data_IF_809958609660
#
_entry.id   IF_809958609660
#
_cell.length_a   1.000
_cell.length_b   1.000
_cell.length_c   1.000
_cell.angle_alpha   90.00
_cell.angle_beta   90.00
_cell.angle_gamma   90.00
#
_symmetry.space_group_name_H-M   'P 1'
#
loop_
_entity.id
_entity.type
_entity.pdbx_description
1 polymer ?
#
# COMPACT_ATOMS: atom_id res chain seq x y z
N UNK A 1 -2.27 -15.70 -46.43
CA UNK A 1 -1.74 -16.22 -45.17
C UNK A 1 -0.82 -16.63 -44.59
N UNK A 2 0.15 -15.24 -44.05
CA UNK A 2 1.32 -15.74 -43.62
C UNK A 2 1.44 -16.17 -42.55
N UNK A 3 2.16 -17.71 -41.93
CA UNK A 3 2.25 -18.14 -40.72
C UNK A 3 3.92 -17.60 -40.85
N UNK A 4 3.69 -16.88 -39.09
CA UNK A 4 4.70 -16.71 -38.71
C UNK A 4 5.54 -17.40 -37.94
N UNK A 5 6.84 -17.48 -38.53
CA UNK A 5 7.92 -18.79 -38.10
C UNK A 5 8.01 -18.28 -36.58
N UNK A 6 7.81 -19.27 -35.67
CA UNK A 6 8.38 -19.26 -34.09
C UNK A 6 9.91 -18.51 -34.05
N UNK A 7 10.09 -17.82 -33.55
CA UNK A 7 11.08 -17.65 -32.91
C UNK A 7 11.99 -17.98 -31.65
N UNK A 8 13.01 -19.07 -32.27
CA UNK A 8 13.90 -19.81 -31.34
C UNK A 8 14.48 -19.67 -30.21
N UNK A 9 14.28 -18.24 -29.92
CA UNK A 9 15.20 -17.78 -28.69
C UNK A 9 14.88 -16.55 -28.00
N UNK A 10 13.33 -16.64 -27.76
CA UNK A 10 12.64 -15.81 -27.10
C UNK A 10 12.50 -16.17 -25.80
N UNK A 11 13.47 -16.36 -24.66
CA UNK A 11 13.06 -16.35 -23.29
C UNK A 11 13.30 -17.64 -22.44
N UNK A 12 13.51 -18.64 -22.70
CA UNK A 12 13.89 -19.97 -22.08
C UNK A 12 14.21 -20.00 -20.92
N UNK A 13 14.62 -18.74 -20.22
CA UNK A 13 15.62 -19.04 -19.20
C UNK A 13 14.51 -18.32 -17.84
N UNK A 14 13.47 -18.20 -18.66
CA UNK A 14 11.89 -17.30 -17.11
C UNK A 14 10.87 -18.25 -17.11
N UNK A 15 11.00 -19.59 -18.01
CA UNK A 15 10.27 -20.98 -17.35
C UNK A 15 10.93 -21.53 -16.02
N UNK A 16 9.51 -20.80 -14.89
CA UNK A 16 9.53 -20.89 -13.75
C UNK A 16 10.88 -20.03 -12.79
N UNK A 17 10.84 -18.82 -12.70
CA UNK A 17 11.39 -18.06 -12.45
C UNK A 17 11.27 -17.23 -11.44
N UNK A 18 11.02 -17.20 -10.41
CA UNK A 18 10.19 -15.91 -9.51
C UNK A 18 11.20 -14.89 -9.65
N UNK A 19 11.56 -14.02 -10.14
CA UNK A 19 12.33 -12.76 -10.21
C UNK A 19 11.95 -11.82 -8.90
N UNK A 20 12.54 -11.81 -8.07
CA UNK A 20 12.01 -10.87 -6.51
C UNK A 20 12.82 -9.56 -6.99
N UNK A 21 12.23 -8.67 -7.34
CA UNK A 21 12.71 -7.27 -7.61
C UNK A 21 13.35 -6.35 -6.53
N UNK A 22 14.50 -6.56 -6.06
CA UNK A 22 15.01 -5.81 -4.90
C UNK A 22 16.01 -4.41 -5.58
N UNK A 23 15.58 -3.61 -4.80
CA UNK A 23 16.42 -2.23 -5.70
C UNK A 23 17.58 -2.39 -5.13
N UNK A 24 18.93 -2.17 -6.08
CA UNK A 24 20.41 -2.62 -5.94
C UNK A 24 20.47 -1.43 -7.26
N UNK A 25 20.58 0.29 -7.12
CA UNK A 25 21.43 1.30 -7.03
C UNK A 25 22.05 1.80 -6.45
N UNK A 26 23.77 1.59 -7.06
CA UNK A 26 24.78 2.30 -5.92
C UNK A 26 24.79 3.72 -5.56
N UNK A 27 25.04 3.78 -4.31
CA UNK A 27 25.23 5.06 -3.84
C UNK A 27 24.36 6.23 -3.51
N UNK A 28 22.78 6.17 -3.86
CA UNK A 28 22.24 7.25 -3.12
C UNK A 28 20.81 6.61 -2.36
N UNK A 29 20.85 7.25 -1.25
CA UNK A 29 20.05 6.77 0.08
C UNK A 29 18.56 6.28 -0.57
N UNK A 30 18.20 5.07 0.29
CA UNK A 30 16.58 4.53 0.23
C UNK A 30 16.35 3.41 -0.37
N UNK A 31 17.13 2.21 -0.26
CA UNK A 31 16.58 1.51 -1.20
C UNK A 31 15.63 0.66 -1.95
N UNK A 32 14.23 0.58 -1.24
CA UNK A 32 13.47 0.17 -1.80
C UNK A 32 11.75 1.23 -2.01
N UNK A 33 12.32 2.93 -1.40
CA UNK A 33 11.32 3.81 -1.55
C UNK A 33 11.50 4.26 -2.69
N UNK A 34 12.41 3.68 -3.85
CA UNK A 34 12.46 4.80 -5.23
C UNK A 34 12.26 3.76 -6.33
N UNK A 35 11.82 2.26 -6.26
CA UNK A 35 10.95 1.58 -6.79
C UNK A 35 9.63 0.76 -6.53
N UNK A 36 9.01 1.39 -5.27
CA UNK A 36 8.01 0.71 -4.71
C UNK A 36 6.88 1.22 -5.72
N UNK A 37 5.82 1.28 -5.50
CA UNK A 37 4.67 2.21 -6.35
C UNK A 37 4.03 3.13 -5.42
N UNK A 38 4.43 2.95 -4.66
CA UNK A 38 4.29 4.61 -3.82
C UNK A 38 2.71 4.28 -2.87
N UNK A 39 2.71 3.25 -3.03
CA UNK A 39 1.47 2.85 -2.25
C UNK A 39 1.54 3.35 -0.76
N UNK A 40 0.68 3.70 -0.30
CA UNK A 40 1.07 3.85 1.37
C UNK A 40 -0.20 3.04 1.83
N UNK A 41 -0.21 1.74 2.46
CA UNK A 41 -1.03 0.71 3.59
C UNK A 41 -0.28 0.28 4.50
N UNK A 42 -1.06 0.72 5.40
CA UNK A 42 -0.73 -0.04 7.16
C UNK A 42 -1.19 -1.47 6.73
N UNK A 43 -0.66 -2.49 8.08
CA UNK A 43 -1.61 -3.46 8.19
C UNK A 43 -2.87 -3.65 8.86
N UNK A 44 -3.85 -4.76 8.84
CA UNK A 44 -5.21 -4.37 9.62
C UNK A 44 -4.85 -4.11 10.69
N UNK A 45 -5.61 -3.68 11.75
CA UNK A 45 -6.20 -3.69 13.46
C UNK A 45 -5.71 -5.38 14.19
N UNK A 46 -6.78 -6.07 13.56
CA UNK A 46 -6.65 -7.88 13.69
C UNK A 46 -5.01 -7.69 13.45
N UNK A 47 -4.15 -8.05 12.55
CA UNK A 47 -2.76 -8.72 12.20
C UNK A 47 -2.30 -7.92 13.77
N UNK A 48 -1.73 -6.60 14.04
CA UNK A 48 -1.39 -6.02 15.36
C UNK A 48 -1.80 -6.57 16.61
N UNK A 49 -3.41 -6.70 16.43
CA UNK A 49 -3.65 -7.11 17.97
C UNK A 49 -3.24 -8.72 18.26
N UNK A 50 -3.20 -9.41 17.00
CA UNK A 50 -2.80 -10.52 17.08
C UNK A 50 -1.46 -10.72 17.54
N UNK A 51 -0.55 -9.76 16.71
CA UNK A 51 0.78 -9.96 16.93
C UNK A 51 0.87 -9.52 18.68
N UNK A 52 0.38 -8.59 19.52
CA UNK A 52 0.30 -8.36 20.93
C UNK A 52 0.21 -9.51 21.24
N UNK A 53 -0.80 -10.27 20.94
CA UNK A 53 -1.32 -11.59 21.84
C UNK A 53 -0.44 -12.54 21.34
N UNK A 54 0.30 -12.33 20.68
CA UNK A 54 1.58 -13.63 20.47
C UNK A 54 2.87 -13.58 21.21
N UNK A 55 2.82 -12.04 20.92
CA UNK A 55 4.31 -11.60 21.58
C UNK A 55 4.14 -11.75 23.29
N UNK A 56 2.91 -11.47 23.47
CA UNK A 56 2.56 -10.83 24.80
C UNK A 56 2.89 -9.44 25.50
N UNK A 57 3.66 -8.61 24.31
CA UNK A 57 3.72 -7.25 24.27
C UNK A 57 2.90 -6.58 23.66
N UNK A 58 1.73 -5.47 24.34
CA UNK A 58 0.96 -4.47 24.07
C UNK A 58 1.49 -3.38 23.04
N UNK A 59 2.63 -3.21 23.18
CA UNK A 59 3.22 -2.04 22.14
C UNK A 59 3.05 -2.20 20.57
N UNK A 60 2.85 -3.35 20.30
CA UNK A 60 2.56 -4.32 19.18
C UNK A 60 0.88 -4.23 19.05
N UNK A 61 0.04 -3.89 19.88
CA UNK A 61 -1.08 -3.77 19.04
C UNK A 61 -1.66 -2.48 18.50
N UNK A 62 -3.08 -2.52 17.89
CA UNK A 62 -3.36 -1.19 17.02
C UNK A 62 -2.93 -0.38 17.79
N UNK A 63 -3.88 0.33 18.70
CA UNK A 63 -3.31 1.54 19.16
C UNK A 63 -1.51 1.67 20.35
N UNK A 64 -1.24 0.71 20.29
CA UNK A 64 0.56 0.52 20.83
C UNK A 64 1.28 1.20 19.40
N UNK A 65 0.82 1.05 18.05
CA UNK A 65 1.40 1.19 16.79
C UNK A 65 0.94 2.67 16.34
N UNK A 66 -0.15 2.75 16.17
CA UNK A 66 -0.58 3.78 15.68
C UNK A 66 -0.35 5.58 16.40
N UNK A 67 0.40 5.62 17.41
CA UNK A 67 1.03 6.75 17.27
C UNK A 67 2.76 6.67 16.55
N UNK A 68 3.42 5.59 15.97
CA UNK A 68 4.14 5.38 15.27
C UNK A 68 3.97 5.96 14.03
N UNK A 69 2.82 5.09 13.70
CA UNK A 69 2.46 5.34 12.10
C UNK A 69 2.60 7.24 12.06
N UNK A 70 1.53 7.44 12.82
CA UNK A 70 1.12 9.09 12.83
C UNK A 70 2.45 10.46 12.66
N UNK A 71 3.62 9.71 13.48
CA UNK A 71 4.54 10.54 13.97
C UNK A 71 5.26 10.67 12.44
N UNK A 72 5.38 9.82 11.82
CA UNK A 72 6.00 10.41 10.32
C UNK A 72 5.28 10.63 9.58
N UNK A 73 4.24 10.55 9.44
CA UNK A 73 2.93 11.16 8.53
C UNK A 73 2.81 12.73 8.27
N UNK A 74 2.47 13.03 7.19
CA UNK A 74 1.61 14.39 6.73
C UNK A 74 0.82 14.15 6.52
N UNK A 75 -0.57 13.88 6.52
CA UNK A 75 -1.59 13.24 5.45
C UNK A 75 -2.10 14.35 5.28
N UNK A 76 -2.48 14.44 3.69
CA UNK A 76 -3.31 15.58 2.48
C UNK A 76 -4.52 15.61 2.47
N UNK A 77 -4.90 14.52 2.77
CA UNK A 77 -6.37 13.95 1.86
C UNK A 77 -7.24 13.85 3.10
N UNK A 78 -9.01 13.58 2.61
CA UNK A 78 -9.72 13.27 3.90
C UNK A 78 -9.57 11.99 5.02
N UNK A 79 -9.22 12.46 6.08
CA UNK A 79 -8.90 11.72 7.43
C UNK A 79 -9.31 12.69 8.27
N UNK A 80 -9.06 11.63 9.38
CA UNK A 80 -9.38 12.17 10.51
C UNK A 80 -8.65 12.26 11.60
N UNK A 81 -8.19 13.03 12.40
CA UNK A 81 -6.79 13.53 13.77
C UNK A 81 -6.83 11.98 14.52
N UNK A 82 -7.91 11.24 14.94
CA UNK A 82 -7.73 9.68 15.13
C UNK A 82 -7.00 8.98 14.68
N UNK A 83 -6.62 8.92 13.09
CA UNK A 83 -6.43 7.80 12.45
C UNK A 83 -4.77 8.20 11.43
N UNK A 84 -4.81 9.79 11.30
CA UNK A 84 -3.76 10.66 10.67
C UNK A 84 -2.60 11.59 11.39
N UNK A 85 -1.19 11.17 11.12
CA UNK A 85 -0.82 12.47 11.24
C UNK A 85 -1.02 13.70 9.79
N UNK A 86 -0.40 14.58 10.25
CA UNK A 86 -0.42 16.11 9.60
C UNK A 86 0.61 16.61 9.89
N UNK A 87 1.72 16.09 10.35
CA UNK A 87 2.96 16.70 10.78
C UNK A 87 4.35 16.26 10.74
N UNK A 88 4.28 14.73 10.28
CA UNK A 88 5.47 14.15 10.18
C UNK A 88 6.60 14.52 8.91
N UNK A 89 7.63 13.78 8.19
CA UNK A 89 7.89 14.53 7.17
C UNK A 89 7.39 13.56 5.88
N UNK A 90 6.57 12.16 6.29
CA UNK A 90 6.42 11.67 4.80
C UNK A 90 5.28 12.31 4.74
N UNK A 91 4.94 12.69 2.84
CA UNK A 91 3.85 13.73 2.77
C UNK A 91 2.73 12.26 2.14
N UNK A 92 2.00 12.41 2.53
CA UNK A 92 0.75 11.18 1.63
C UNK A 92 -0.34 11.90 1.29
N UNK A 93 -0.70 11.27 0.05
CA UNK A 93 -2.01 12.19 -0.57
C UNK A 93 -2.45 11.42 -1.51
N UNK A 94 -3.63 11.16 -2.04
CA UNK A 94 -4.24 11.12 -3.23
C UNK A 94 -3.25 11.65 -4.43
N UNK A 95 -3.59 10.47 -4.91
CA UNK A 95 -2.81 11.17 -6.69
C UNK A 95 -4.13 11.87 -7.09
N UNK A 96 -3.53 12.99 -7.74
CA UNK A 96 -4.60 13.87 -8.89
C UNK A 96 -5.52 13.23 -10.27
N UNK A 97 -5.03 12.08 -10.40
CA UNK A 97 -5.52 11.30 -11.65
C UNK A 97 -5.21 9.54 -11.67
N UNK A 98 -6.31 9.09 -10.98
CA UNK A 98 -6.06 7.23 -10.97
C UNK A 98 -6.73 7.19 -12.21
N UNK A 99 -7.79 7.11 -13.26
CA UNK A 99 -8.14 6.61 -14.26
C UNK A 99 -9.25 5.99 -13.87
N UNK A 100 -9.65 5.15 -14.17
CA UNK A 100 -10.90 4.12 -13.93
C UNK A 100 -11.20 3.90 -12.37
N UNK A 101 -10.80 4.32 -11.14
CA UNK A 101 -10.56 3.90 -10.17
C UNK A 101 -11.64 4.64 -9.55
N UNK A 102 -12.46 5.55 -9.49
CA UNK A 102 -13.46 5.90 -9.28
C UNK A 102 -14.57 5.61 -9.35
N UNK A 103 -14.87 4.37 -10.91
CA UNK A 103 -15.59 3.55 -11.56
C UNK A 103 -15.39 2.39 -10.26
N UNK A 104 -14.16 1.90 -10.39
CA UNK A 104 -14.29 0.61 -9.46
C UNK A 104 -14.98 0.96 -8.22
N UNK A 105 -14.56 2.28 -7.32
CA UNK A 105 -14.79 2.45 -6.45
C UNK A 105 -16.63 2.67 -6.34
N UNK A 106 -17.12 2.92 -7.33
CA UNK A 106 -18.74 2.83 -7.30
C UNK A 106 -19.20 1.93 -7.25
N UNK A 107 -18.30 1.23 -8.76
CA UNK A 107 -18.73 -0.52 -8.31
C UNK A 107 -18.67 -1.50 -7.48
N UNK A 108 -17.89 -1.14 -6.38
CA UNK A 108 -17.79 -1.62 -4.95
C UNK A 108 -18.74 -1.31 -4.23
N UNK A 109 -19.11 0.14 -3.91
CA UNK A 109 -20.61 0.93 -3.33
C UNK A 109 -21.78 -0.19 -3.47
N UNK A 110 -22.17 -0.50 -4.63
CA UNK A 110 -23.09 -1.38 -5.74
C UNK A 110 -23.06 -2.65 -4.91
N UNK A 111 -21.92 -3.23 -4.79
CA UNK A 111 -21.72 -4.59 -4.18
C UNK A 111 -22.32 -4.59 -2.33
N UNK A 112 -22.15 -3.48 -1.81
CA UNK A 112 -22.30 -3.36 0.18
C UNK A 112 -21.16 -3.41 0.14
N UNK A 113 -19.83 -2.99 -0.59
CA UNK A 113 -18.26 -2.23 0.46
C UNK A 113 -18.38 -0.91 0.15
N UNK A 114 -17.84 -0.87 1.61
CA UNK A 114 -17.97 0.73 2.03
C UNK A 114 -16.42 1.65 1.61
N UNK A 115 -16.58 2.60 1.01
CA UNK A 115 -15.73 3.51 1.10
C UNK A 115 -15.24 4.30 1.99
N UNK A 116 -14.57 3.95 2.44
CA UNK A 116 -13.48 4.50 3.69
C UNK A 116 -12.19 4.54 3.73
N UNK A 117 -12.23 5.16 4.60
CA UNK A 117 -10.35 5.28 4.73
C UNK A 117 -10.09 3.92 4.92
N UNK A 118 -8.92 3.66 4.34
CA UNK A 118 -8.15 2.00 3.89
C UNK A 118 -6.89 1.99 5.24
N UNK A 119 -6.44 3.21 5.79
CA UNK A 119 -5.56 2.97 7.22
C UNK A 119 -6.38 3.16 8.05
N UNK A 120 -7.69 3.28 8.53
CA UNK A 120 -8.26 3.24 9.41
C UNK A 120 -8.59 1.80 10.27
N UNK A 121 -9.08 1.69 11.03
CA UNK A 121 -9.25 0.32 11.78
C UNK A 121 -10.32 -0.68 11.42
N UNK A 122 -10.83 -0.47 10.16
CA UNK A 122 -12.12 -1.28 9.26
C UNK A 122 -11.84 -2.70 8.58
N UNK A 123 -12.54 -3.24 8.93
CA UNK A 123 -12.86 -4.48 9.00
C UNK A 123 -12.56 -5.09 7.15
N UNK A 124 -13.07 -4.80 6.23
CA UNK A 124 -13.56 -5.16 5.20
C UNK A 124 -14.04 -3.30 4.11
N UNK A 125 -12.98 -2.57 2.98
CA UNK A 125 -13.10 -1.43 2.72
C UNK A 125 -12.70 -1.44 1.19
N UNK A 126 -12.99 -0.60 0.62
CA UNK A 126 -12.72 -0.48 -0.85
C UNK A 126 -12.77 0.67 -1.20
N UNK A 127 -11.22 1.30 -1.37
CA UNK A 127 -11.13 2.76 -1.55
C UNK A 127 -9.91 3.11 -2.49
N UNK A 128 -9.59 4.26 -3.11
CA UNK A 128 -8.13 4.81 -3.51
C UNK A 128 -7.59 4.57 -2.39
N UNK A 129 -6.16 4.20 -3.34
CA UNK A 129 -4.74 4.35 -2.19
C UNK A 129 -4.14 5.55 -2.14
N UNK A 130 -4.01 5.61 -0.98
CA UNK A 130 -3.18 6.98 -0.92
C UNK A 130 -1.26 6.35 -1.37
N UNK A 131 -0.78 7.76 -1.59
CA UNK A 131 0.74 7.31 -2.16
C UNK A 131 1.59 8.32 -1.21
N UNK A 132 2.80 8.41 -0.99
CA UNK A 132 4.00 8.49 0.15
C UNK A 132 4.92 9.13 -1.42
N UNK A 133 4.75 10.52 -1.25
CA UNK A 133 5.76 11.20 -2.46
C UNK A 133 7.05 11.81 -1.53
#
# INVERSE_FOLDING_TARGET
>A
MERTVPQKYASLNSISQVITRRGLLSYHYHWYGNINLMIHLRGHKHDFDNWANLTGDPEWSWEGVLPYFKSYEDYQDLGDEVNHGYKGELRIERPDYIGLAPEFVRGAEELGYPNVDLNAPYSKVFNQFPLNS
#
